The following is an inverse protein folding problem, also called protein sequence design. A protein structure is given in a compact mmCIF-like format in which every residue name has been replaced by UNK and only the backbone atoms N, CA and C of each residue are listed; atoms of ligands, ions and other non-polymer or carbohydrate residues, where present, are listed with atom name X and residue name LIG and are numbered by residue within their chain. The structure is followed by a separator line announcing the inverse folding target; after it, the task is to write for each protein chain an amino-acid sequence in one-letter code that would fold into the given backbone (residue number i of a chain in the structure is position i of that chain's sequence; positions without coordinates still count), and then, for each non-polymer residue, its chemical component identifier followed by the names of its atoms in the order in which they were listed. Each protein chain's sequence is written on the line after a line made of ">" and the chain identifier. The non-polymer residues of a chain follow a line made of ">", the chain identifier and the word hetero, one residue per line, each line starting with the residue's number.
data_IF_196730039618
#
_entry.id   IF_196730039618
#
_cell.length_a   1.000
_cell.length_b   1.000
_cell.length_c   1.000
_cell.angle_alpha   90.00
_cell.angle_beta   90.00
_cell.angle_gamma   90.00
#
_symmetry.space_group_name_H-M   'P 1'
#
loop_
_entity.id
_entity.type
_entity.pdbx_description
1 polymer ?
#
# COMPACT_ATOMS: atom_id res chain seq x y z
N UNK A 1 3.94 -35.84 -10.70
CA UNK A 1 3.80 -34.66 -10.10
C UNK A 1 3.35 -34.96 -8.65
N UNK A 2 3.71 -33.66 -7.95
CA UNK A 2 3.71 -33.71 -6.34
C UNK A 2 2.22 -32.98 -6.29
N UNK A 3 1.83 -33.74 -5.20
CA UNK A 3 0.27 -33.16 -4.84
C UNK A 3 0.91 -31.55 -3.99
N UNK A 4 0.28 -30.95 -4.81
CA UNK A 4 0.17 -29.69 -3.93
C UNK A 4 -0.58 -29.43 -3.00
N UNK A 5 0.08 -28.81 -1.70
CA UNK A 5 -1.35 -28.98 -0.19
C UNK A 5 -0.42 -29.72 0.90
N UNK A 6 0.09 -30.19 0.61
CA UNK A 6 1.03 -31.36 1.51
C UNK A 6 2.38 -30.15 2.51
N UNK A 7 2.57 -30.50 3.88
CA UNK A 7 3.61 -29.81 4.39
C UNK A 7 4.86 -29.55 3.52
N UNK A 8 5.50 -30.60 2.43
CA UNK A 8 6.96 -30.41 1.76
C UNK A 8 6.40 -29.50 0.50
N UNK A 9 4.76 -29.32 0.46
CA UNK A 9 4.39 -28.62 -0.84
C UNK A 9 3.30 -27.61 -0.74
N UNK A 10 3.51 -26.49 0.26
CA UNK A 10 2.44 -25.47 0.83
C UNK A 10 1.50 -24.71 -0.68
N UNK A 11 0.34 -24.64 -0.45
CA UNK A 11 -0.27 -23.94 -1.52
C UNK A 11 0.15 -22.11 -0.73
N UNK A 12 1.35 -21.36 -1.86
CA UNK A 12 1.14 -20.17 -1.56
C UNK A 12 0.13 -19.16 -2.27
N UNK A 13 -0.14 -18.30 -1.42
CA UNK A 13 -1.31 -17.32 -2.03
C UNK A 13 -1.45 -15.66 -1.49
N UNK A 14 -0.82 -14.90 -2.47
CA UNK A 14 -0.75 -13.70 -2.45
C UNK A 14 -2.45 -13.02 -2.62
N UNK A 15 -2.49 -12.16 -1.74
CA UNK A 15 -3.67 -11.62 -1.22
C UNK A 15 -3.65 -10.37 -1.27
N UNK A 16 -4.07 -9.46 -1.98
CA UNK A 16 -4.18 -7.71 -1.99
C UNK A 16 -5.57 -7.37 -0.55
N UNK A 17 -6.09 -8.17 0.43
CA UNK A 17 -7.49 -7.72 1.02
C UNK A 17 -7.24 -9.24 1.86
N UNK A 18 -7.45 -8.64 3.76
CA UNK A 18 -8.07 -9.15 4.85
C UNK A 18 -9.60 -10.30 4.08
N UNK A 19 -10.20 -9.70 3.35
CA UNK A 19 -11.34 -10.64 2.84
C UNK A 19 -11.01 -11.85 2.19
N UNK A 20 -10.10 -11.10 1.18
CA UNK A 20 -9.51 -12.43 0.54
C UNK A 20 -8.93 -13.64 0.78
N UNK A 21 -7.87 -12.65 1.85
CA UNK A 21 -7.35 -14.37 2.60
C UNK A 21 -7.99 -14.99 3.21
N UNK A 22 -9.44 -14.38 3.77
CA UNK A 22 -10.51 -15.01 4.59
C UNK A 22 -10.93 -16.38 3.92
N UNK A 23 -11.23 -15.47 2.61
CA UNK A 23 -12.54 -16.90 1.81
C UNK A 23 -11.18 -17.81 1.11
N UNK A 24 -9.89 -17.58 1.09
CA UNK A 24 -8.92 -18.03 0.62
C UNK A 24 -8.47 -19.47 1.60
N UNK A 25 -8.33 -18.82 3.30
CA UNK A 25 -7.96 -19.74 3.98
C UNK A 25 -9.22 -20.86 4.09
N UNK A 26 -11.02 -20.40 4.31
CA UNK A 26 -11.69 -21.49 4.29
C UNK A 26 -11.90 -22.11 2.94
N UNK A 27 -11.93 -22.22 2.23
CA UNK A 27 -11.45 -22.89 0.74
C UNK A 27 -10.10 -23.71 1.41
N UNK A 28 -9.54 -23.62 1.69
CA UNK A 28 -7.81 -24.43 1.78
C UNK A 28 -8.16 -25.51 3.32
N UNK A 29 -9.42 -24.59 3.97
CA UNK A 29 -9.12 -25.22 5.69
C UNK A 29 -10.15 -26.61 5.54
N UNK A 30 -11.51 -26.17 4.52
CA UNK A 30 -12.65 -27.26 4.31
C UNK A 30 -11.91 -28.60 3.05
N UNK A 31 -10.55 -28.27 2.57
CA UNK A 31 -9.47 -29.09 2.10
C UNK A 31 -9.01 -30.00 2.84
N UNK A 32 -8.89 -29.31 3.53
CA UNK A 32 -7.45 -29.72 4.58
C UNK A 32 -6.23 -29.74 4.07
N UNK A 33 -5.73 -28.10 2.87
CA UNK A 33 -4.99 -28.31 2.45
C UNK A 33 -3.52 -27.05 3.57
N UNK A 34 -2.44 -27.79 3.41
CA UNK A 34 -1.31 -26.69 4.23
C UNK A 34 -1.28 -25.80 3.19
N UNK A 35 -1.42 -24.51 3.92
CA UNK A 35 -1.34 -22.86 2.90
C UNK A 35 -0.35 -21.92 3.47
N UNK A 36 0.11 -20.99 2.72
CA UNK A 36 0.70 -19.83 3.31
C UNK A 36 -0.10 -18.63 2.77
N UNK A 37 -0.99 -17.90 3.53
CA UNK A 37 -1.52 -16.57 2.82
C UNK A 37 -0.80 -15.75 3.30
N UNK A 38 0.00 -15.03 2.25
CA UNK A 38 0.47 -13.90 1.86
C UNK A 38 -0.18 -12.27 2.06
N UNK A 39 -0.19 -11.44 2.96
CA UNK A 39 -1.30 -10.24 2.26
C UNK A 39 0.21 -9.76 1.51
N UNK A 40 0.19 -8.94 0.47
CA UNK A 40 0.53 -8.44 -0.22
C UNK A 40 0.09 -7.19 -1.01
N UNK A 41 0.09 -5.58 -0.45
CA UNK A 41 -0.53 -4.37 -0.91
C UNK A 41 0.76 -3.82 -1.64
N UNK A 42 0.54 -4.05 -2.99
CA UNK A 42 1.68 -3.43 -3.99
C UNK A 42 0.52 -2.32 -4.00
N UNK A 43 0.08 -1.62 -3.40
CA UNK A 43 -0.58 -0.55 -4.48
C UNK A 43 0.79 0.90 -4.02
N UNK A 44 1.21 1.10 -5.09
CA UNK A 44 2.00 1.95 -5.38
C UNK A 44 1.49 3.37 -5.81
N UNK A 45 1.04 4.26 -4.05
CA UNK A 45 0.54 5.12 -4.40
C UNK A 45 1.49 6.21 -4.92
N UNK A 46 2.73 6.19 -5.71
CA UNK A 46 3.67 7.53 -5.52
C UNK A 46 2.76 7.98 -6.94
N UNK A 47 2.31 7.58 -7.74
CA UNK A 47 1.53 8.52 -8.96
C UNK A 47 0.24 9.71 -7.78
N UNK A 48 -0.34 9.06 -6.51
CA UNK A 48 -1.18 9.50 -5.66
C UNK A 48 -0.66 10.66 -5.03
N UNK A 49 0.59 10.27 -4.27
CA UNK A 49 1.48 11.24 -3.42
C UNK A 49 2.28 12.55 -4.13
N UNK A 50 2.74 12.30 -6.26
CA UNK A 50 2.78 13.25 -6.80
C UNK A 50 1.88 14.13 -7.60
N UNK A 51 0.37 13.41 -7.33
CA UNK A 51 -0.73 14.52 -7.42
C UNK A 51 -0.73 15.13 -6.44
N UNK A 52 -0.99 14.80 -5.59
CA UNK A 52 -1.17 15.38 -4.05
C UNK A 52 0.00 16.53 -3.71
N UNK A 53 0.87 16.19 -4.45
CA UNK A 53 2.43 17.71 -4.26
C UNK A 53 2.03 18.71 -5.22
N UNK A 54 1.70 17.99 -6.26
CA UNK A 54 1.43 19.09 -7.50
C UNK A 54 0.36 20.04 -7.11
N UNK A 55 -0.92 19.56 -6.54
CA UNK A 55 -2.10 20.06 -6.40
C UNK A 55 -1.88 21.04 -5.16
N UNK A 56 -1.18 20.71 -4.16
CA UNK A 56 -0.66 21.86 -2.84
C UNK A 56 0.46 22.96 -3.26
N UNK A 57 0.79 22.93 -4.70
CA UNK A 57 1.90 23.72 -5.32
C UNK A 57 1.01 24.90 -5.45
N UNK A 58 1.66 25.90 -4.80
CA UNK A 58 1.07 27.27 -5.61
C UNK A 58 2.03 27.53 -6.55
N UNK A 59 1.35 28.83 -7.56
CA UNK A 59 1.98 28.90 -8.62
C UNK A 59 3.17 29.58 -8.39
N UNK A 60 3.45 30.96 -7.30
CA UNK A 60 4.69 30.71 -6.79
C UNK A 60 5.46 29.98 -5.61
N UNK A 61 6.49 29.31 -5.70
CA UNK A 61 6.82 28.91 -4.55
C UNK A 61 7.53 29.89 -3.41
N UNK A 62 7.68 30.91 -3.63
CA UNK A 62 8.06 31.81 -2.51
C UNK A 62 6.79 32.38 -1.56
N UNK A 63 5.76 32.29 -1.92
CA UNK A 63 4.77 32.42 -1.05
C UNK A 63 4.05 31.63 0.27
N UNK A 64 3.13 31.93 1.01
CA UNK A 64 3.25 30.99 2.16
C UNK A 64 2.64 30.07 1.92
N UNK A 65 3.43 28.60 2.67
CA UNK A 65 2.83 27.44 2.52
C UNK A 65 1.30 27.21 3.09
N UNK A 66 -0.08 26.97 2.64
CA UNK A 66 -0.67 26.63 3.14
C UNK A 66 -0.99 25.58 4.61
N UNK A 67 -0.11 24.98 4.76
CA UNK A 67 -0.20 24.22 5.75
C UNK A 67 0.64 25.14 6.99
N UNK A 68 0.11 25.73 6.81
CA UNK A 68 0.17 27.08 8.11
C UNK A 68 1.02 26.91 9.28
N UNK A 69 2.73 26.34 8.21
CA UNK A 69 4.07 26.74 9.36
C UNK A 69 4.67 28.12 9.02
N UNK A 70 4.03 28.94 8.80
CA UNK A 70 4.58 30.21 8.60
C UNK A 70 5.62 30.48 7.60
N UNK A 71 6.36 29.52 7.15
CA UNK A 71 6.99 29.48 6.32
C UNK A 71 7.11 29.17 4.70
N UNK A 72 7.77 29.60 3.74
CA UNK A 72 7.33 29.72 2.53
C UNK A 72 7.80 28.41 1.78
N UNK A 73 6.60 28.30 0.79
CA UNK A 73 6.60 26.65 0.40
C UNK A 73 7.62 26.30 0.00
N UNK A 74 9.00 27.00 -0.72
CA UNK A 74 9.98 26.29 -1.64
C UNK A 74 10.80 25.52 -0.03
N UNK A 75 10.62 26.00 1.13
CA UNK A 75 10.97 26.01 2.77
C UNK A 75 10.21 24.73 3.47
N UNK A 76 9.56 24.48 3.24
CA UNK A 76 8.28 23.85 3.62
C UNK A 76 7.81 22.82 3.41
N UNK A 77 6.48 22.82 2.46
CA UNK A 77 6.27 21.22 1.62
C UNK A 77 6.72 20.72 0.71
N UNK A 78 7.64 21.76 -0.37
CA UNK A 78 8.32 21.30 -1.44
C UNK A 78 9.36 20.27 -1.25
N UNK A 79 9.83 19.90 -0.36
CA UNK A 79 11.04 18.45 0.00
C UNK A 79 9.93 17.55 1.34
N UNK A 80 8.91 17.97 1.66
CA UNK A 80 8.19 17.16 2.64
C UNK A 80 7.55 15.65 1.91
N UNK A 81 7.98 14.78 2.69
CA UNK A 81 7.13 13.59 1.61
C UNK A 81 6.20 13.69 2.07
N UNK A 82 4.25 13.08 1.34
CA UNK A 82 3.35 13.02 2.09
C UNK A 82 3.39 11.57 2.27
N UNK A 83 3.23 11.52 3.56
CA UNK A 83 2.80 10.45 4.69
C UNK A 83 1.38 10.28 4.44
N UNK A 84 1.02 9.17 3.44
CA UNK A 84 -0.46 9.27 3.85
C UNK A 84 -0.76 7.76 4.36
N UNK A 85 -1.39 7.76 5.23
CA UNK A 85 -1.98 6.41 6.29
C UNK A 85 -2.89 5.85 5.41
N UNK A 86 -2.30 5.32 4.26
CA UNK A 86 -3.36 3.82 3.59
C UNK A 86 -2.64 2.55 3.60
#
# INVERSE_FOLDING_TARGET
>A
MYPLGSKEHPIIVKVSSKEKAHKVATICDAHNFYYIVGLEFNEDISDLKRALKDYKRPENIYENCSCNSGKKYKFCCMNKEIELDI
#
